data_IF_759990918263
#
_entry.id   IF_759990918263
#
_cell.length_a   1.000
_cell.length_b   1.000
_cell.length_c   1.000
_cell.angle_alpha   90.00
_cell.angle_beta   90.00
_cell.angle_gamma   90.00
#
_symmetry.space_group_name_H-M   'P 1'
#
loop_
_entity.id
_entity.type
_entity.pdbx_description
1 polymer ?
#
# COMPACT_ATOMS: atom_id res chain seq x y z
N UNK A 1 -15.27 25.25 7.34
CA UNK A 1 -15.69 24.07 8.41
C UNK A 1 -15.27 22.46 7.81
N UNK A 2 -14.99 21.59 8.38
CA UNK A 2 -14.39 20.11 8.18
C UNK A 2 -15.62 19.31 8.81
N UNK A 3 -15.59 17.89 8.53
CA UNK A 3 -15.92 16.60 9.02
C UNK A 3 -17.41 16.57 8.92
N UNK A 4 -18.17 17.16 7.56
CA UNK A 4 -19.32 16.38 7.12
C UNK A 4 -19.14 15.15 6.21
N UNK A 5 -20.38 14.56 6.23
CA UNK A 5 -20.27 13.02 5.79
C UNK A 5 -19.96 13.36 4.06
N UNK A 6 -20.24 14.47 3.52
CA UNK A 6 -20.36 14.74 2.15
C UNK A 6 -18.26 14.91 0.99
N UNK A 7 -18.26 14.16 -0.12
CA UNK A 7 -17.71 13.72 -0.73
C UNK A 7 -16.40 14.76 -0.65
N UNK A 8 -16.67 16.68 -0.47
CA UNK A 8 -16.18 16.99 -0.15
C UNK A 8 -15.12 17.29 1.02
N UNK A 9 -15.36 16.64 1.53
CA UNK A 9 -14.62 16.30 2.91
C UNK A 9 -13.81 15.06 2.85
N UNK A 10 -14.63 13.83 2.34
CA UNK A 10 -14.20 12.37 2.65
C UNK A 10 -12.94 12.27 1.08
N UNK A 11 -13.37 12.94 0.33
CA UNK A 11 -12.38 12.47 -0.69
C UNK A 11 -11.32 13.24 -0.65
N UNK A 12 -10.14 12.46 -0.18
CA UNK A 12 -9.18 13.17 0.33
C UNK A 12 -7.36 12.56 -0.72
N UNK A 13 -6.63 12.93 -1.41
CA UNK A 13 -5.75 12.38 -1.81
C UNK A 13 -4.39 11.36 -1.07
N UNK A 14 -4.41 10.53 -1.89
CA UNK A 14 -2.93 9.66 -0.89
C UNK A 14 -1.82 9.52 -2.09
N UNK A 15 -0.54 9.76 -1.48
CA UNK A 15 0.19 9.61 -2.17
C UNK A 15 1.30 8.93 -1.91
N UNK A 16 2.02 7.58 -2.21
CA UNK A 16 3.09 6.94 -1.51
C UNK A 16 3.89 6.44 -2.82
N UNK A 17 5.35 7.17 -2.35
CA UNK A 17 6.36 7.15 -2.97
C UNK A 17 7.69 6.79 -1.82
N UNK A 18 8.85 5.75 -2.32
CA UNK A 18 10.05 5.05 -2.12
C UNK A 18 10.42 3.97 -2.63
N UNK A 19 11.71 3.46 -2.05
CA UNK A 19 12.14 2.22 -2.54
C UNK A 19 11.30 1.30 -3.37
N UNK A 20 11.36 0.64 -4.14
CA UNK A 20 10.19 -0.38 -5.27
C UNK A 20 9.32 -0.45 -5.20
N UNK A 21 8.19 1.01 -4.82
CA UNK A 21 7.26 1.80 -5.14
C UNK A 21 7.61 1.84 -6.59
N UNK A 22 6.31 1.52 -7.55
CA UNK A 22 6.44 1.60 -8.70
C UNK A 22 5.39 3.07 -9.27
N UNK A 23 5.44 3.81 -9.70
CA UNK A 23 5.28 5.16 -10.38
C UNK A 23 3.93 4.67 -11.44
N UNK A 24 2.57 5.10 -10.49
CA UNK A 24 1.50 4.72 -11.59
C UNK A 24 0.08 5.91 -10.77
N UNK A 25 -0.97 5.68 -11.36
CA UNK A 25 -1.96 6.39 -10.83
C UNK A 25 -3.08 5.33 -10.55
N UNK A 26 -3.51 5.64 -9.33
CA UNK A 26 -4.58 4.70 -8.98
C UNK A 26 -5.92 5.22 -9.19
N UNK A 27 -6.84 4.68 -9.49
CA UNK A 27 -8.31 5.30 -9.87
C UNK A 27 -9.58 4.94 -8.55
N UNK A 28 -9.08 3.23 -8.36
CA UNK A 28 -9.77 2.30 -7.49
C UNK A 28 -10.19 2.64 -6.30
N UNK A 29 -11.19 3.27 -5.51
CA UNK A 29 -11.91 3.60 -4.51
C UNK A 29 -10.52 2.69 -3.67
N UNK A 30 -9.96 3.78 -2.10
CA UNK A 30 -8.93 3.74 -1.27
C UNK A 30 -9.66 4.67 -0.15
N UNK A 31 -8.81 4.24 0.87
CA UNK A 31 -9.25 5.26 2.23
C UNK A 31 -8.16 5.03 3.02
N UNK A 32 -8.27 6.44 3.74
CA UNK A 32 -6.83 6.01 4.73
C UNK A 32 -6.49 5.64 5.66
N UNK A 33 -6.98 4.63 6.21
CA UNK A 33 -7.04 3.53 7.11
C UNK A 33 -6.75 2.49 6.24
N UNK A 34 -6.24 2.39 4.90
CA UNK A 34 -5.63 1.37 4.36
C UNK A 34 -3.73 1.75 4.94
N UNK A 35 -3.41 2.99 5.09
CA UNK A 35 -2.18 3.61 4.67
C UNK A 35 -1.39 3.03 5.92
N UNK A 36 -1.84 1.96 7.07
CA UNK A 36 -1.01 2.18 8.40
C UNK A 36 -0.62 0.54 7.78
N UNK A 37 -1.49 -0.29 7.29
CA UNK A 37 -1.53 -1.95 6.57
C UNK A 37 -0.53 -1.67 5.57
N UNK A 38 -0.56 -0.68 4.41
CA UNK A 38 0.19 -0.71 3.18
C UNK A 38 1.68 -0.46 3.86
N UNK A 39 2.06 0.30 4.84
CA UNK A 39 3.62 0.77 5.34
C UNK A 39 3.89 -0.48 6.14
N UNK A 40 3.13 -1.48 7.12
CA UNK A 40 3.56 -2.45 7.46
C UNK A 40 4.02 -3.77 6.65
N UNK A 41 2.82 -3.89 5.40
CA UNK A 41 3.35 -4.79 4.63
C UNK A 41 4.48 -4.39 3.76
N UNK A 42 4.60 -3.24 3.18
CA UNK A 42 5.92 -2.87 2.35
C UNK A 42 7.16 -3.01 3.36
N UNK A 43 6.87 -2.46 4.85
CA UNK A 43 8.48 -3.38 5.51
C UNK A 43 8.30 -4.34 5.67
N UNK A 44 7.52 -5.49 5.46
CA UNK A 44 7.64 -6.97 5.99
C UNK A 44 7.47 -7.18 7.76
N UNK A 45 6.62 -5.71 8.41
CA UNK A 45 6.28 -5.90 9.53
C UNK A 45 4.74 -6.20 9.85
N UNK A 46 4.80 -6.38 11.56
CA UNK A 46 3.06 -6.97 11.93
C UNK A 46 2.14 -5.46 11.88
N UNK A 47 1.46 -5.25 11.27
CA UNK A 47 0.29 -4.01 11.41
C UNK A 47 0.08 -3.81 12.76
N UNK A 48 -0.23 -2.24 13.00
CA UNK A 48 -0.33 -1.85 14.60
C UNK A 48 -1.94 -2.69 14.47
N UNK A 49 -2.25 -2.39 15.76
CA UNK A 49 -3.39 -3.59 16.73
C UNK A 49 -4.82 -3.03 16.54
N UNK A 50 -4.62 -1.49 16.10
CA UNK A 50 -6.05 -1.20 15.56
C UNK A 50 -6.09 -0.98 14.09
N UNK A 51 -5.07 -1.44 13.36
CA UNK A 51 -5.29 -1.21 11.58
C UNK A 51 -6.57 -1.98 11.54
N UNK A 52 -7.73 -1.30 10.61
CA UNK A 52 -8.88 -2.08 9.73
C UNK A 52 -9.04 -1.83 8.38
N UNK A 53 -7.89 -1.14 7.70
CA UNK A 53 -7.30 -1.26 6.36
C UNK A 53 -7.12 -2.52 5.37
N UNK A 54 -6.85 -2.10 3.96
CA UNK A 54 -5.74 -3.37 3.87
C UNK A 54 -4.93 -2.83 2.80
N UNK A 55 -3.61 -3.47 2.82
CA UNK A 55 -2.34 -3.45 2.14
C UNK A 55 -3.04 -2.78 0.66
N UNK A 56 -2.34 -0.99 0.15
CA UNK A 56 -2.41 -1.49 -1.10
C UNK A 56 -1.48 -1.88 -1.84
N UNK A 57 -2.02 -3.02 -2.68
CA UNK A 57 -0.73 -4.01 -3.86
C UNK A 57 0.17 -2.85 -4.45
N UNK A 58 0.13 -1.47 -5.02
CA UNK A 58 0.04 -0.72 -5.67
C UNK A 58 1.66 -0.16 -4.67
N UNK A 59 1.60 -0.16 -4.03
CA UNK A 59 2.89 0.50 -2.92
C UNK A 59 3.69 -1.05 -2.43
N UNK A 60 3.08 -2.05 -2.68
CA UNK A 60 4.29 -3.07 -2.82
C UNK A 60 5.54 -3.44 -3.08
N UNK A 61 6.69 -3.57 -2.77
CA UNK A 61 7.52 -4.17 -3.51
C UNK A 61 7.24 -5.35 -4.15
N UNK A 62 7.72 -5.19 -5.47
CA UNK A 62 7.44 -6.29 -6.71
C UNK A 62 8.73 -7.00 -5.82
N UNK A 63 8.78 -8.31 -5.17
CA UNK A 63 9.20 -9.40 -5.05
C UNK A 63 9.86 -10.01 -5.90
N UNK A 64 11.22 -9.53 -6.81
CA UNK A 64 11.85 -10.50 -7.88
C UNK A 64 11.88 -11.72 -6.98
N UNK A 65 11.43 -12.53 -7.09
CA UNK A 65 12.11 -13.86 -6.85
C UNK A 65 13.51 -14.01 -7.19
N UNK A 66 14.45 -13.51 -6.57
CA UNK A 66 16.18 -13.92 -6.52
C UNK A 66 16.02 -15.27 -5.95
N UNK A 67 15.66 -15.96 -6.42
CA UNK A 67 15.98 -17.85 -6.37
C UNK A 67 15.18 -19.37 -7.35
N UNK A 68 14.69 -18.53 -8.15
CA UNK A 68 13.93 -19.87 -8.94
C UNK A 68 15.00 -20.63 -9.76
N UNK A 69 16.48 -19.44 -10.06
CA UNK A 69 16.74 -19.51 -11.71
C UNK A 69 18.46 -20.36 -11.32
N UNK A 70 18.45 -20.71 -9.83
CA UNK A 70 20.08 -21.25 -9.44
C UNK A 70 19.92 -22.89 -9.16
N UNK A 71 18.40 -22.87 -9.31
CA UNK A 71 18.50 -24.01 -8.94
C UNK A 71 17.95 -25.36 -9.62
N UNK A 72 17.85 -24.85 -11.22
CA UNK A 72 17.63 -25.98 -11.80
C UNK A 72 18.47 -26.23 -13.27
N UNK A 73 20.24 -25.55 -12.42
CA UNK A 73 21.49 -26.06 -13.00
C UNK A 73 21.86 -26.61 -12.35
N UNK A 74 21.69 -27.86 -11.81
CA UNK A 74 22.40 -28.58 -11.42
C UNK A 74 21.50 -30.31 -11.52
#
# INVERSE_FOLDING_TARGET
MHGSPYEYDTYVPIMVAGPGVKAQTVSRPVGPEDIAATIAAHLGIKPPSGSVGRPLDEALPTFQAKGKAAMMQK
#
